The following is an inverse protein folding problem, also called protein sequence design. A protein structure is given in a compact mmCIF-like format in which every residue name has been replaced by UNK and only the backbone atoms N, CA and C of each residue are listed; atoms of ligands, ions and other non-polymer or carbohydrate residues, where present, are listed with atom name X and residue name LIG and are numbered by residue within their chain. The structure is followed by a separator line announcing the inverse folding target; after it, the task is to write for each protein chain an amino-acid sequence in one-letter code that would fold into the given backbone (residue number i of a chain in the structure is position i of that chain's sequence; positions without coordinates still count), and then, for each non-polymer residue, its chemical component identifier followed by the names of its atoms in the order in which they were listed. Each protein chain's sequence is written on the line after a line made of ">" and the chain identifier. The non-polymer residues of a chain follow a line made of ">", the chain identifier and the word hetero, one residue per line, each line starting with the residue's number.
data_IF_194848901743
#
_entry.id   IF_194848901743
#
_cell.length_a   1.000
_cell.length_b   1.000
_cell.length_c   1.000
_cell.angle_alpha   90.00
_cell.angle_beta   90.00
_cell.angle_gamma   90.00
#
_symmetry.space_group_name_H-M   'P 1'
#
loop_
_entity.id
_entity.type
_entity.pdbx_description
1 polymer ?
#
# COMPACT_ATOMS: atom_id res chain seq x y z
N UNK A 1 13.45 0.67 8.97
CA UNK A 1 13.42 0.67 7.75
C UNK A 1 13.25 -0.31 7.25
N UNK A 2 12.45 -0.34 6.39
CA UNK A 2 11.70 -1.65 5.57
C UNK A 2 12.63 -1.60 4.44
N UNK A 3 12.91 -2.99 3.99
CA UNK A 3 13.40 -3.56 2.77
C UNK A 3 12.76 -4.63 2.19
N UNK A 4 13.22 -4.51 0.84
CA UNK A 4 12.35 -5.78 -0.12
C UNK A 4 13.51 -6.25 -0.92
N UNK A 5 13.59 -7.62 -1.36
CA UNK A 5 14.77 -8.48 -1.43
C UNK A 5 14.02 -9.57 -2.89
N UNK A 6 14.84 -9.19 -4.02
CA UNK A 6 14.11 -10.12 -5.23
C UNK A 6 15.58 -10.57 -5.74
N UNK A 7 15.18 -12.05 -6.38
CA UNK A 7 16.36 -12.60 -6.97
C UNK A 7 16.21 -12.43 -8.29
N UNK A 8 17.00 -12.00 -9.28
CA UNK A 8 16.95 -11.82 -10.49
C UNK A 8 16.80 -13.03 -11.20
N UNK A 9 15.87 -12.94 -12.48
CA UNK A 9 15.48 -14.58 -12.65
C UNK A 9 16.20 -14.39 -14.15
N UNK A 10 16.42 -15.91 -14.84
CA UNK A 10 17.06 -16.12 -15.91
C UNK A 10 16.30 -14.73 -17.31
N UNK A 11 15.62 -14.81 -17.15
CA UNK A 11 14.15 -13.55 -18.51
C UNK A 11 15.16 -12.15 -18.09
N UNK A 12 16.20 -11.79 -17.05
CA UNK A 12 16.60 -10.52 -16.87
C UNK A 12 17.79 -10.03 -16.64
N UNK A 13 18.95 -11.44 -17.59
CA UNK A 13 20.36 -11.63 -17.56
C UNK A 13 20.65 -10.74 -18.67
N UNK A 14 21.55 -9.58 -18.20
CA UNK A 14 22.04 -8.68 -18.54
C UNK A 14 21.41 -7.37 -18.74
N UNK A 15 20.00 -7.57 -18.58
CA UNK A 15 18.95 -6.81 -18.63
C UNK A 15 19.36 -5.27 -18.03
N UNK A 16 18.98 -4.06 -17.91
CA UNK A 16 19.24 -3.08 -16.98
C UNK A 16 18.51 -2.93 -15.33
N UNK A 17 18.93 -2.71 -14.30
CA UNK A 17 18.14 -2.82 -12.70
C UNK A 17 16.51 -2.22 -13.33
N UNK A 18 16.80 -1.11 -14.06
CA UNK A 18 15.05 -0.77 -14.20
C UNK A 18 14.49 -1.22 -14.86
N UNK A 19 14.38 -1.95 -15.85
CA UNK A 19 13.90 -3.11 -16.41
C UNK A 19 13.46 -3.88 -15.55
N UNK A 20 14.03 -4.84 -14.81
CA UNK A 20 14.02 -5.86 -13.98
C UNK A 20 13.05 -5.20 -12.62
N UNK A 21 13.40 -4.07 -12.39
CA UNK A 21 12.46 -3.26 -11.09
C UNK A 21 11.08 -2.72 -11.45
N UNK A 22 11.02 -3.00 -12.83
CA UNK A 22 9.44 -2.13 -13.48
C UNK A 22 8.53 -3.76 -13.80
N UNK A 23 9.47 -4.42 -14.71
CA UNK A 23 8.35 -5.45 -15.44
C UNK A 23 8.53 -6.44 -14.85
N UNK A 24 9.50 -7.09 -13.62
CA UNK A 24 9.65 -8.49 -12.87
C UNK A 24 8.82 -7.75 -11.64
N UNK A 25 9.67 -6.80 -10.43
CA UNK A 25 9.18 -6.49 -9.35
C UNK A 25 8.32 -5.46 -9.19
N UNK A 26 7.58 -5.42 -10.21
CA UNK A 26 6.51 -4.80 -10.59
C UNK A 26 6.46 -3.08 -9.76
N UNK A 27 7.65 -2.41 -9.81
CA UNK A 27 7.98 -1.30 -9.12
C UNK A 27 6.81 -0.43 -10.12
N UNK A 28 5.86 0.99 -9.55
CA UNK A 28 5.92 1.76 -10.51
C UNK A 28 7.14 2.67 -10.49
N UNK A 29 7.09 3.73 -11.80
CA UNK A 29 8.04 4.81 -11.98
C UNK A 29 8.46 5.85 -10.85
N UNK A 30 7.09 5.75 -10.49
CA UNK A 30 7.33 7.33 -9.02
C UNK A 30 8.67 6.75 -7.90
N UNK A 31 7.95 4.79 -7.53
CA UNK A 31 8.97 4.09 -7.07
C UNK A 31 10.11 4.32 -6.93
N UNK A 32 10.81 3.90 -8.64
CA UNK A 32 11.91 3.73 -8.65
C UNK A 32 12.50 5.12 -8.32
N UNK A 33 11.77 6.39 -8.95
CA UNK A 33 12.25 7.81 -8.74
C UNK A 33 12.94 8.10 -7.01
N UNK A 34 12.15 7.47 -6.26
CA UNK A 34 12.38 7.85 -4.79
C UNK A 34 13.23 7.21 -4.53
N UNK A 35 13.62 5.60 -4.77
CA UNK A 35 14.62 5.02 -4.28
C UNK A 35 16.34 5.56 -5.18
N UNK A 36 16.38 6.11 -5.80
CA UNK A 36 17.15 7.06 -6.33
C UNK A 36 17.98 7.76 -5.55
N UNK A 37 17.01 8.40 -4.81
CA UNK A 37 16.96 9.75 -3.44
C UNK A 37 17.44 9.10 -2.10
N UNK A 38 17.22 7.76 -1.99
CA UNK A 38 17.48 7.17 -0.88
C UNK A 38 18.90 6.79 -0.99
N UNK A 39 19.72 6.88 -0.13
CA UNK A 39 20.58 6.41 0.23
C UNK A 39 21.20 4.57 0.47
N UNK A 40 21.97 4.08 -0.53
CA UNK A 40 21.99 2.96 -0.46
C UNK A 40 20.42 2.68 -1.27
N UNK A 41 20.06 3.13 -1.58
CA UNK A 41 18.18 3.26 -2.09
C UNK A 41 18.04 1.55 -2.68
N UNK A 42 19.27 1.21 -3.94
CA UNK A 42 19.49 -0.06 -4.38
C UNK A 42 20.36 -0.22 -4.48
N UNK A 43 20.65 -1.95 -4.26
CA UNK A 43 21.49 -2.50 -4.25
C UNK A 43 21.45 -4.23 -4.59
N UNK A 44 22.72 -4.37 -5.30
CA UNK A 44 22.81 -5.47 -6.16
C UNK A 44 23.92 -6.40 -5.26
N UNK A 45 23.54 -7.44 -4.61
CA UNK A 45 24.52 -8.71 -4.36
C UNK A 45 25.09 -7.99 -2.82
N UNK A 46 24.77 -6.40 -2.14
CA UNK A 46 24.90 -5.56 -1.24
C UNK A 46 25.64 -4.53 -1.83
N UNK A 47 26.36 -4.31 -3.18
CA UNK A 47 26.42 -3.49 -3.96
C UNK A 47 25.99 -2.08 -4.45
N UNK A 48 26.04 -0.68 -3.72
CA UNK A 48 24.77 0.04 -4.52
C UNK A 48 24.88 0.04 -5.97
N UNK A 49 24.16 0.27 -6.22
CA UNK A 49 23.97 0.28 -8.20
C UNK A 49 22.82 1.25 -8.47
N UNK A 50 23.11 1.94 -10.23
CA UNK A 50 22.56 2.61 -10.74
C UNK A 50 21.20 2.17 -11.45
N UNK A 51 19.75 2.71 -11.87
CA UNK A 51 19.41 1.63 -12.59
C UNK A 51 19.41 1.90 -14.05
N UNK A 52 20.75 2.10 -14.30
CA UNK A 52 21.16 2.06 -15.64
C UNK A 52 21.93 0.64 -15.49
N UNK A 53 22.48 0.26 -14.47
CA UNK A 53 23.46 -0.90 -14.49
C UNK A 53 22.59 -2.42 -14.78
N UNK A 54 23.45 -2.88 -15.05
CA UNK A 54 23.18 -4.47 -15.64
C UNK A 54 23.06 -5.37 -14.55
N UNK A 55 22.16 -6.48 -14.48
CA UNK A 55 22.27 -7.21 -13.67
C UNK A 55 21.82 -8.70 -14.18
N UNK A 56 22.55 -9.42 -13.25
CA UNK A 56 22.77 -11.11 -13.62
C UNK A 56 22.04 -11.81 -13.05
N UNK A 57 21.32 -13.07 -13.87
CA UNK A 57 20.63 -14.31 -13.23
C UNK A 57 21.29 -14.26 -12.26
N UNK A 58 20.66 -14.68 -10.82
CA UNK A 58 20.53 -14.79 -9.69
C UNK A 58 21.33 -14.43 -8.72
N UNK A 59 21.30 -13.21 -9.45
CA UNK A 59 21.76 -12.35 -8.33
C UNK A 59 20.57 -11.07 -7.13
N UNK A 60 21.19 -10.76 -6.21
CA UNK A 60 19.91 -10.40 -4.82
C UNK A 60 19.96 -9.10 -5.57
N UNK A 61 18.87 -8.35 -5.33
CA UNK A 61 18.93 -6.97 -5.59
C UNK A 61 17.96 -6.78 -4.11
N UNK A 62 18.33 -5.75 -3.58
CA UNK A 62 17.42 -4.84 -2.58
C UNK A 62 17.41 -3.83 -2.34
N UNK A 63 16.25 -3.22 -2.09
CA UNK A 63 15.85 -1.90 -2.08
C UNK A 63 15.79 -1.72 -0.81
N UNK A 64 15.96 -0.44 -0.46
CA UNK A 64 15.64 0.35 0.53
C UNK A 64 14.91 0.95 0.53
N UNK A 65 13.42 0.83 0.96
CA UNK A 65 12.02 2.06 1.05
C UNK A 65 12.65 3.12 1.22
N UNK A 66 11.79 4.42 0.85
CA UNK A 66 12.10 6.04 1.49
C UNK A 66 11.63 5.38 2.91
N UNK A 67 11.57 6.18 3.99
CA UNK A 67 10.83 6.70 5.34
C UNK A 67 9.80 7.42 5.06
N UNK A 68 8.72 6.71 6.04
CA UNK A 68 7.33 7.45 5.33
C UNK A 68 7.34 8.55 6.35
N UNK A 69 6.32 9.15 5.64
CA UNK A 69 6.19 10.44 5.95
C UNK A 69 4.93 10.65 6.57
N UNK A 70 4.38 11.04 7.50
CA UNK A 70 3.26 10.85 8.28
C UNK A 70 2.46 11.87 8.85
N UNK A 71 1.56 12.36 8.11
CA UNK A 71 0.64 13.82 7.40
C UNK A 71 -0.55 13.86 8.55
N UNK A 72 -0.73 12.69 8.56
CA UNK A 72 -2.19 12.63 9.57
C UNK A 72 -2.23 12.37 11.02
N UNK A 73 -2.62 13.09 11.52
CA UNK A 73 -2.28 12.75 13.51
C UNK A 73 -3.52 11.99 14.02
N UNK A 74 -2.71 10.85 15.01
CA UNK A 74 -3.61 9.94 15.13
C UNK A 74 -4.57 9.98 15.89
N UNK A 75 -6.02 9.70 16.24
CA UNK A 75 -6.88 9.52 16.98
C UNK A 75 -7.04 8.38 18.11
N UNK A 76 -7.46 8.56 18.80
CA UNK A 76 -8.01 7.38 19.59
C UNK A 76 -9.35 6.83 19.28
N UNK A 77 -9.50 6.12 18.03
CA UNK A 77 -10.82 6.12 17.74
C UNK A 77 -10.85 4.14 17.74
N UNK A 78 -12.23 3.25 18.05
CA UNK A 78 -12.01 2.18 18.36
C UNK A 78 -11.30 1.62 16.82
N UNK A 79 -10.78 0.39 16.75
CA UNK A 79 -10.84 -0.18 15.42
C UNK A 79 -10.22 -1.50 15.22
N UNK A 80 -11.66 -2.03 14.43
CA UNK A 80 -11.70 -3.66 14.61
C UNK A 80 -10.57 -3.66 13.43
N UNK A 81 -9.84 -4.67 13.69
CA UNK A 81 -8.81 -5.08 13.25
C UNK A 81 -9.20 -7.22 12.48
N UNK A 82 -9.22 -7.10 11.39
CA UNK A 82 -9.54 -8.88 10.69
C UNK A 82 -8.79 -9.05 10.53
N UNK A 83 -7.79 -8.65 9.74
CA UNK A 83 -5.85 -9.00 9.53
C UNK A 83 -5.17 -8.03 9.03
N UNK A 84 -4.10 -8.56 9.79
CA UNK A 84 -2.86 -7.96 9.48
C UNK A 84 -1.77 -8.76 9.89
N UNK A 85 -0.84 -8.07 8.72
CA UNK A 85 0.61 -8.55 8.60
C UNK A 85 1.96 -7.59 8.45
N UNK A 86 3.07 -8.27 7.78
CA UNK A 86 3.87 -7.13 7.78
C UNK A 86 3.65 -6.40 6.10
N UNK A 87 2.65 -6.48 5.03
CA UNK A 87 2.51 -5.68 3.98
C UNK A 87 1.20 -5.14 3.76
N UNK A 88 -0.04 -5.83 5.04
CA UNK A 88 -1.18 -5.12 4.90
C UNK A 88 -1.85 -5.10 6.07
N UNK A 89 -2.88 -4.57 6.13
CA UNK A 89 -3.97 -4.31 7.22
C UNK A 89 -5.32 -4.40 6.51
N UNK A 90 -6.18 -4.63 7.17
CA UNK A 90 -7.98 -5.42 7.26
C UNK A 90 -8.64 -4.86 8.04
N UNK A 91 -9.20 -3.85 7.95
CA UNK A 91 -9.83 -3.29 9.11
C UNK A 91 -11.55 -3.41 8.80
N UNK A 92 -12.76 -3.55 9.75
CA UNK A 92 -13.68 -3.34 9.50
C UNK A 92 -13.96 -1.76 9.83
N UNK A 93 -14.67 -1.23 8.92
CA UNK A 93 -14.96 -0.05 8.81
C UNK A 93 -16.92 0.00 9.67
N UNK A 94 -16.74 0.52 10.79
CA UNK A 94 -18.32 1.09 11.11
C UNK A 94 -18.74 1.94 10.07
N UNK A 95 -20.03 2.35 10.00
CA UNK A 95 -20.77 2.92 9.27
C UNK A 95 -20.32 4.68 10.01
N UNK A 96 -20.84 5.84 9.78
CA UNK A 96 -20.89 6.95 9.95
C UNK A 96 -19.11 7.38 9.65
N UNK A 97 -18.08 6.67 9.73
CA UNK A 97 -16.60 6.90 9.69
C UNK A 97 -16.40 7.07 8.41
N UNK A 98 -15.66 8.83 8.11
CA UNK A 98 -15.07 9.07 6.79
C UNK A 98 -13.68 8.23 6.76
N UNK A 99 -13.32 7.57 5.84
CA UNK A 99 -12.09 7.22 5.54
C UNK A 99 -10.96 7.95 5.53
N UNK A 100 -10.94 9.40 5.18
CA UNK A 100 -9.97 10.47 4.66
C UNK A 100 -10.71 11.41 5.29
N UNK A 101 -9.86 12.11 6.15
CA UNK A 101 -10.06 13.80 6.54
C UNK A 101 -10.46 14.38 4.43
N UNK A 102 -11.50 15.51 4.90
CA UNK A 102 -12.05 16.26 3.62
C UNK A 102 -11.72 17.69 4.15
N UNK A 103 -11.47 18.24 3.19
CA UNK A 103 -11.17 20.12 4.03
C UNK A 103 -12.25 20.44 4.14
N UNK A 104 -12.06 21.57 5.58
CA UNK A 104 -13.25 21.92 5.89
C UNK A 104 -13.90 21.35 7.09
N UNK A 105 -13.46 20.15 7.11
CA UNK A 105 -14.16 18.95 8.07
C UNK A 105 -13.68 18.51 9.22
N UNK A 106 -13.40 19.15 10.25
CA UNK A 106 -12.20 18.44 11.37
C UNK A 106 -12.44 16.77 11.71
N UNK A 107 -13.55 16.42 11.42
CA UNK A 107 -13.96 15.39 12.64
C UNK A 107 -12.91 14.05 12.31
N UNK A 108 -12.70 13.54 13.18
CA UNK A 108 -11.84 12.42 13.03
C UNK A 108 -11.92 11.16 11.97
N UNK A 109 -11.29 10.06 11.14
CA UNK A 109 -11.73 9.48 10.45
C UNK A 109 -10.95 8.38 10.44
N UNK A 110 -11.08 7.12 9.65
CA UNK A 110 -10.34 6.07 9.75
C UNK A 110 -8.76 6.29 9.91
N UNK A 111 -8.41 7.21 9.26
CA UNK A 111 -6.96 7.05 9.08
C UNK A 111 -6.73 7.72 9.77
N UNK A 112 -7.18 8.48 10.78
CA UNK A 112 -6.95 8.74 12.17
C UNK A 112 -6.70 7.62 13.29
N UNK A 113 -7.34 6.57 13.12
CA UNK A 113 -7.57 5.40 14.11
C UNK A 113 -6.53 4.91 13.52
N UNK A 114 -6.12 4.46 12.37
CA UNK A 114 -5.31 3.29 11.37
C UNK A 114 -3.44 4.17 12.16
N UNK A 115 -3.45 5.31 11.86
CA UNK A 115 -1.89 6.01 12.29
C UNK A 115 -1.90 6.16 13.48
N UNK A 116 -2.78 6.30 14.78
CA UNK A 116 -2.39 6.09 16.00
C UNK A 116 -2.31 4.52 16.63
N UNK A 117 -3.13 3.21 15.40
CA UNK A 117 -2.66 1.94 15.39
C UNK A 117 -1.52 1.61 15.31
N UNK A 118 -0.94 2.11 14.01
CA UNK A 118 0.73 1.91 13.82
C UNK A 118 1.46 2.86 14.51
N UNK A 119 1.33 3.69 15.22
CA UNK A 119 1.82 4.27 16.49
C UNK A 119 2.20 3.66 17.34
N UNK A 120 1.17 2.80 17.89
CA UNK A 120 0.95 2.35 19.09
C UNK A 120 2.22 0.79 19.12
N UNK A 121 2.19 0.22 17.58
CA UNK A 121 2.97 -0.82 17.81
C UNK A 121 4.33 -0.77 17.20
N UNK A 122 4.85 0.98 17.73
CA UNK A 122 6.20 1.47 17.50
C UNK A 122 6.37 1.23 15.64
N UNK A 123 5.73 1.48 15.05
CA UNK A 123 5.89 1.29 13.32
C UNK A 123 4.87 2.71 12.59
N UNK A 124 5.02 3.85 12.69
CA UNK A 124 4.59 4.73 12.59
C UNK A 124 4.31 4.77 11.12
N UNK A 125 3.18 4.75 10.15
CA UNK A 125 3.10 4.68 8.86
C UNK A 125 2.31 5.38 8.49
N UNK A 126 1.89 5.60 7.23
CA UNK A 126 1.41 6.32 6.32
C UNK A 126 -0.32 5.74 6.44
N UNK A 127 -1.36 6.11 6.47
CA UNK A 127 -2.50 5.25 5.74
C UNK A 127 -2.38 5.25 4.45
N UNK A 128 -2.52 3.93 3.73
CA UNK A 128 -2.40 3.91 2.01
C UNK A 128 -3.85 2.68 1.56
N UNK A 129 -4.99 3.37 2.02
CA UNK A 129 -5.74 2.47 1.65
C UNK A 129 -6.02 2.05 0.19
N UNK A 130 -6.46 0.94 -0.15
CA UNK A 130 -6.06 0.18 -1.39
C UNK A 130 -7.41 0.37 -2.22
N UNK A 131 -8.46 0.09 -1.27
CA UNK A 131 -10.28 0.83 -1.80
C UNK A 131 -10.52 1.43 -0.76
N UNK A 132 -12.14 1.99 -1.59
CA UNK A 132 -12.85 2.79 -0.40
C UNK A 132 -14.08 2.70 -0.04
N UNK A 133 -14.59 2.97 0.85
CA UNK A 133 -16.09 2.85 1.10
C UNK A 133 -16.53 4.62 1.66
N UNK A 134 -17.45 4.84 1.26
CA UNK A 134 -18.12 5.94 1.72
C UNK A 134 -18.67 6.08 3.29
N UNK A 135 -18.61 6.99 4.15
CA UNK A 135 -18.83 7.35 5.11
C UNK A 135 -20.13 6.30 5.53
N UNK A 136 -20.88 6.43 5.05
CA UNK A 136 -22.24 5.50 5.66
C UNK A 136 -21.89 4.41 5.35
N UNK A 137 -20.81 3.63 4.57
CA UNK A 137 -20.87 2.19 4.47
C UNK A 137 -20.07 1.66 5.60
N UNK A 138 -20.23 0.64 5.75
CA UNK A 138 -19.71 -0.04 6.73
C UNK A 138 -18.80 -1.15 5.83
N UNK A 139 -17.95 -2.36 6.52
CA UNK A 139 -17.39 -3.68 5.84
C UNK A 139 -15.75 -3.05 5.55
N UNK A 140 -15.38 -4.00 4.84
CA UNK A 140 -13.98 -4.57 5.10
C UNK A 140 -13.26 -3.08 4.30
N UNK A 141 -12.43 -2.80 4.62
CA UNK A 141 -11.33 -1.61 3.87
C UNK A 141 -9.73 -2.48 4.13
N UNK A 142 -9.16 -2.40 2.73
CA UNK A 142 -7.74 -3.09 2.66
C UNK A 142 -6.64 -1.57 2.71
N UNK A 143 -6.05 -1.97 3.66
CA UNK A 143 -4.80 -0.56 3.85
C UNK A 143 -3.12 -1.07 3.65
N UNK A 144 -2.15 -0.58 2.63
CA UNK A 144 -1.30 -1.07 2.56
C UNK A 144 -0.49 -0.51 3.13
N UNK A 145 0.83 -1.37 3.75
CA UNK A 145 1.94 -1.05 4.79
C UNK A 145 3.01 -0.15 3.99
N UNK A 146 3.25 -0.44 2.98
CA UNK A 146 4.50 0.32 1.95
C UNK A 146 3.42 0.80 0.80
N UNK A 147 4.13 1.46 0.09
CA UNK A 147 3.76 2.10 -1.28
C UNK A 147 3.92 1.35 -2.39
N UNK A 148 4.72 -0.11 -2.36
CA UNK A 148 4.83 -0.92 -3.31
C UNK A 148 3.85 -1.85 -3.26
N UNK A 149 3.08 -2.62 -1.70
CA UNK A 149 2.24 -3.64 -1.87
C UNK A 149 0.86 -2.22 -2.21
N UNK A 150 1.03 -1.36 -1.91
CA UNK A 150 -0.19 -0.08 -2.32
C UNK A 150 -0.74 -0.38 -3.98
N UNK A 151 0.77 -0.13 -4.24
CA UNK A 151 0.71 0.25 -5.94
C UNK A 151 0.20 -1.42 -6.87
N UNK A 152 0.73 -2.67 -5.93
CA UNK A 152 0.54 -3.48 -6.68
C UNK A 152 -0.90 -4.43 -6.78
N UNK A 153 -1.97 -3.83 -5.61
CA UNK A 153 -2.80 -3.59 -5.03
C UNK A 153 -4.20 -3.18 -5.49
N UNK A 154 -3.96 -1.81 -5.91
CA UNK A 154 -4.68 -0.87 -6.91
C UNK A 154 -5.67 -1.59 -7.77
N UNK A 155 -6.58 -1.70 -7.64
CA UNK A 155 -7.68 -1.97 -8.74
C UNK A 155 -7.59 -3.50 -8.67
N UNK A 156 -7.30 -3.98 -8.24
CA UNK A 156 -6.59 -5.92 -7.67
C UNK A 156 -8.10 -6.80 -7.25
N UNK A 157 -8.43 -5.76 -5.95
CA UNK A 157 -9.35 -6.29 -5.05
C UNK A 157 -11.07 -6.58 -5.46
N UNK A 158 -11.35 -7.90 -5.61
CA UNK A 158 -12.56 -8.15 -6.00
C UNK A 158 -13.42 -7.67 -4.57
N UNK A 159 -14.40 -7.21 -5.01
CA UNK A 159 -15.54 -6.71 -4.06
C UNK A 159 -16.95 -6.79 -4.35
N UNK A 160 -17.31 -7.35 -3.37
CA UNK A 160 -19.15 -7.89 -3.11
C UNK A 160 -19.87 -6.95 -1.94
N UNK A 161 -20.64 -6.45 -2.08
CA UNK A 161 -21.43 -5.46 -1.72
C UNK A 161 -23.23 -5.95 -1.20
N UNK A 162 -23.57 -5.75 0.11
CA UNK A 162 -25.00 -5.91 0.12
C UNK A 162 -25.84 -4.54 0.46
N UNK A 163 -27.10 -4.46 -0.53
CA UNK A 163 -27.37 -2.98 -0.06
C UNK A 163 -29.09 -3.54 0.22
N UNK A 164 -29.41 -2.60 0.89
CA UNK A 164 -31.05 -2.96 1.20
C UNK A 164 -31.71 -1.79 0.12
N UNK A 165 -32.36 -1.81 -0.88
CA UNK A 165 -32.80 -0.77 -1.78
C UNK A 165 -34.45 -0.89 -1.01
N UNK A 166 -34.96 0.65 -1.98
CA UNK A 166 -36.44 0.74 -1.47
C UNK A 166 -37.16 0.48 -2.71
N UNK A 167 -37.82 -0.46 -2.95
CA UNK A 167 -38.85 -0.76 -4.32
C UNK A 167 -38.56 -2.20 -4.42
N UNK A 168 -39.49 -2.72 -5.60
CA UNK A 168 -39.29 -4.12 -5.99
C UNK A 168 -38.25 -4.25 -7.00
N UNK A 169 -37.01 -5.34 -6.77
CA UNK A 169 -36.07 -5.47 -8.04
C UNK A 169 -36.99 -6.60 -8.81
N UNK A 170 -37.12 -6.59 -9.81
CA UNK A 170 -37.43 -7.43 -10.68
C UNK A 170 -36.62 -7.91 -11.75
N UNK A 171 -35.69 -9.14 -11.06
CA UNK A 171 -34.89 -10.04 -11.30
C UNK A 171 -33.19 -9.77 -11.05
N UNK A 172 -32.50 -10.29 -11.57
CA UNK A 172 -30.70 -10.06 -11.41
C UNK A 172 -30.11 -9.09 -12.87
N UNK A 173 -29.09 -8.02 -12.17
CA UNK A 173 -28.62 -7.62 -13.26
C UNK A 173 -27.24 -6.83 -12.80
N UNK A 174 -26.33 -6.87 -13.35
CA UNK A 174 -25.05 -6.34 -13.29
C UNK A 174 -24.93 -4.89 -13.23
N UNK A 175 -24.71 -3.84 -12.67
CA UNK A 175 -24.06 -2.37 -12.64
C UNK A 175 -23.00 -2.28 -13.29
#
# INVERSE_FOLDING_TARGET
>A
MQCLTYTVPPAFDGDTLQNFLRRDCGLSWRMVVRLKQVEGGMAVDGVPRRTIDRVCAGQTVTLRLPEDTVRIEGADIPLTVVFEDDALLVVDKPPYLAVHPSAGKPEPTLANAVVAHYARQGTPLSFRPTNRLDRNTSGLLLAAKNPHVAYALTGKAYKEYLAVVLGALLGSGTV
#
